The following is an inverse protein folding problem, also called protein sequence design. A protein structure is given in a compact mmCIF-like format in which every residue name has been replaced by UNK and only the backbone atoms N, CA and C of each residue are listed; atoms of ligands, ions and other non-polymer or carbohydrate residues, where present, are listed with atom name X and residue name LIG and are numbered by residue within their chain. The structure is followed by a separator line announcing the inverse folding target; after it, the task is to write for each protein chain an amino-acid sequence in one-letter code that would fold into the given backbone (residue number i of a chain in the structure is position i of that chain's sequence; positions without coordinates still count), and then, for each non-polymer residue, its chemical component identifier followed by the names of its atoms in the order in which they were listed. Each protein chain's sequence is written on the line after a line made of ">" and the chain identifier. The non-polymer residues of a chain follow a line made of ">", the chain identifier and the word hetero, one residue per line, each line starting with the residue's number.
data_IF_668981392976
#
_entry.id   IF_668981392976
#
_cell.length_a   1.000
_cell.length_b   1.000
_cell.length_c   1.000
_cell.angle_alpha   90.00
_cell.angle_beta   90.00
_cell.angle_gamma   90.00
#
_symmetry.space_group_name_H-M   'P 1'
#
loop_
_entity.id
_entity.type
_entity.pdbx_description
1 polymer ?
#
# COMPACT_ATOMS: atom_id res chain seq x y z
N UNK A 1 21.72 -1.10 -28.78
CA UNK A 1 21.60 -1.46 -27.54
C UNK A 1 20.03 -1.98 -27.15
N UNK A 2 19.69 -3.09 -26.64
CA UNK A 2 18.27 -3.32 -26.13
C UNK A 2 18.15 -2.38 -25.35
N UNK A 3 16.53 -2.71 -24.87
CA UNK A 3 16.45 -1.97 -22.92
C UNK A 3 16.47 -2.70 -22.21
N UNK A 4 17.03 -4.16 -21.97
CA UNK A 4 17.40 -4.84 -20.74
C UNK A 4 18.79 -4.65 -20.79
N UNK A 5 19.91 -4.20 -21.69
CA UNK A 5 20.91 -4.87 -21.42
C UNK A 5 21.28 -2.96 -21.47
N UNK A 6 20.58 -2.45 -21.85
CA UNK A 6 20.53 -0.49 -21.90
C UNK A 6 20.48 -0.44 -20.02
N UNK A 7 19.31 -0.94 -19.53
CA UNK A 7 18.96 -1.20 -18.05
C UNK A 7 20.34 -1.73 -17.12
N UNK A 8 20.72 -2.35 -17.63
CA UNK A 8 22.02 -3.50 -16.67
C UNK A 8 23.12 -2.26 -16.62
N UNK A 9 23.63 -1.53 -17.89
CA UNK A 9 24.94 -0.81 -17.92
C UNK A 9 24.81 0.63 -17.60
N UNK A 10 23.01 1.04 -17.18
CA UNK A 10 23.03 2.28 -16.82
C UNK A 10 22.17 2.73 -15.53
N UNK A 11 22.03 1.07 -14.39
CA UNK A 11 21.35 1.13 -13.34
C UNK A 11 21.65 2.32 -12.37
N UNK A 12 23.34 2.50 -12.23
CA UNK A 12 23.75 4.03 -11.45
C UNK A 12 23.26 4.97 -11.77
N UNK A 13 22.86 5.10 -13.07
CA UNK A 13 22.13 6.72 -13.84
C UNK A 13 20.82 6.31 -13.60
N UNK A 14 20.27 5.29 -13.82
CA UNK A 14 18.86 5.56 -13.74
C UNK A 14 18.61 5.84 -12.31
N UNK A 15 19.20 4.77 -11.45
CA UNK A 15 18.86 5.25 -9.86
C UNK A 15 19.01 6.56 -9.35
N UNK A 16 20.14 7.06 -9.70
CA UNK A 16 20.76 8.34 -9.13
C UNK A 16 19.61 9.52 -9.72
N UNK A 17 19.01 9.76 -11.06
CA UNK A 17 17.81 10.44 -11.41
C UNK A 17 16.63 9.93 -10.79
N UNK A 18 16.28 9.12 -10.97
CA UNK A 18 14.69 8.60 -9.73
C UNK A 18 15.23 9.17 -8.44
N UNK A 19 16.42 8.83 -7.79
CA UNK A 19 16.62 9.17 -6.37
C UNK A 19 16.28 10.61 -6.30
N UNK A 20 16.93 11.26 -6.91
CA UNK A 20 16.71 12.85 -6.92
C UNK A 20 15.47 13.52 -7.07
N UNK A 21 14.52 13.07 -7.73
CA UNK A 21 12.64 13.02 -7.75
C UNK A 21 12.40 12.47 -6.44
N UNK A 22 12.93 11.28 -5.81
CA UNK A 22 11.93 10.25 -4.52
C UNK A 22 13.05 11.57 -3.43
N UNK A 23 13.69 12.35 -3.47
CA UNK A 23 14.48 13.16 -2.34
C UNK A 23 13.19 14.79 -2.38
N UNK A 24 13.20 15.05 -3.58
CA UNK A 24 12.19 16.13 -3.79
C UNK A 24 11.21 16.24 -3.48
N UNK A 25 10.24 15.31 -3.83
CA UNK A 25 8.83 15.06 -4.26
C UNK A 25 8.03 14.14 -3.37
N UNK A 26 9.09 13.03 -2.57
CA UNK A 26 8.22 12.35 -1.86
C UNK A 26 8.40 12.56 -0.35
N UNK A 27 7.89 12.67 0.55
CA UNK A 27 7.84 13.11 1.35
C UNK A 27 8.63 11.75 2.77
N UNK A 28 7.71 10.83 2.78
CA UNK A 28 8.24 9.52 3.05
C UNK A 28 9.82 9.41 2.57
N UNK A 29 10.09 9.48 1.46
CA UNK A 29 11.67 9.17 1.22
C UNK A 29 12.39 9.94 1.85
N UNK A 30 12.45 11.39 2.56
CA UNK A 30 13.48 12.30 3.11
C UNK A 30 13.80 11.33 4.37
N UNK A 31 12.69 10.83 4.99
CA UNK A 31 13.55 10.05 6.36
C UNK A 31 14.34 8.28 6.28
N UNK A 32 13.75 8.02 4.63
CA UNK A 32 14.52 6.91 4.62
C UNK A 32 15.88 6.74 4.13
N UNK A 33 16.65 5.93 4.77
CA UNK A 33 18.16 5.38 4.47
C UNK A 33 18.30 5.85 2.95
N UNK A 34 19.59 6.50 2.61
CA UNK A 34 19.79 6.55 1.07
C UNK A 34 20.03 4.79 0.18
N UNK A 35 20.56 4.55 1.48
CA UNK A 35 21.09 2.54 0.52
C UNK A 35 20.10 2.18 0.46
N UNK A 36 19.16 1.88 1.75
CA UNK A 36 17.86 1.45 1.55
C UNK A 36 17.07 1.46 0.55
N UNK A 37 17.06 2.74 0.17
CA UNK A 37 16.06 3.72 -0.96
C UNK A 37 16.50 3.39 -2.22
N UNK A 38 17.61 3.27 -2.26
CA UNK A 38 18.42 2.81 -3.70
C UNK A 38 18.51 0.85 -3.82
N UNK A 39 18.36 0.32 -2.79
CA UNK A 39 18.80 -1.10 -3.22
C UNK A 39 17.50 -1.57 -3.32
N UNK A 40 16.19 -1.20 -3.10
CA UNK A 40 14.84 -1.42 -3.60
C UNK A 40 14.33 -1.60 -5.39
N UNK A 41 15.42 -0.51 -5.60
CA UNK A 41 14.99 0.23 -6.50
C UNK A 41 15.87 -0.65 -7.71
N UNK A 42 17.32 -1.38 -7.11
CA UNK A 42 18.27 -2.04 -7.76
C UNK A 42 17.22 -3.17 -8.39
N UNK A 43 17.09 -3.79 -7.04
CA UNK A 43 16.10 -5.11 -7.36
C UNK A 43 14.85 -4.77 -8.22
N UNK A 44 14.31 -4.18 -8.89
CA UNK A 44 13.03 -3.80 -9.50
C UNK A 44 13.49 -3.57 -10.79
N UNK A 45 14.83 -2.74 -10.75
CA UNK A 45 15.08 -2.40 -12.04
C UNK A 45 15.94 -3.95 -13.07
N UNK A 46 16.31 -4.74 -11.95
CA UNK A 46 17.32 -6.02 -12.24
C UNK A 46 15.93 -7.11 -12.70
N UNK A 47 14.96 -7.08 -11.77
CA UNK A 47 13.72 -8.17 -12.22
C UNK A 47 13.12 -7.77 -13.67
N UNK A 48 12.85 -6.28 -14.13
CA UNK A 48 12.05 -5.90 -15.13
C UNK A 48 13.53 -5.90 -16.69
N UNK A 49 14.62 -6.01 -16.39
CA UNK A 49 15.71 -6.97 -17.18
C UNK A 49 15.94 -7.89 -17.60
N UNK A 50 15.52 -8.25 -16.53
CA UNK A 50 15.38 -10.03 -16.54
C UNK A 50 13.90 -10.17 -17.48
N UNK A 51 13.07 -10.03 -16.78
CA UNK A 51 11.59 -10.13 -17.39
C UNK A 51 11.97 -9.80 -18.99
N UNK A 52 12.60 -8.57 -19.53
CA UNK A 52 12.70 -8.33 -20.61
C UNK A 52 13.61 -9.16 -21.86
N UNK A 53 14.38 -9.82 -21.22
CA UNK A 53 15.01 -11.03 -21.48
C UNK A 53 14.57 -12.22 -21.62
N UNK A 54 13.36 -12.22 -21.12
CA UNK A 54 12.57 -14.05 -21.20
C UNK A 54 11.68 -13.69 -22.43
N UNK A 55 11.65 -14.91 -23.29
CA UNK A 55 10.95 -14.91 -24.23
C UNK A 55 9.83 -15.33 -24.33
N UNK A 56 8.53 -14.28 -24.43
CA UNK A 56 6.80 -14.11 -24.37
C UNK A 56 6.28 -14.25 -25.56
N UNK A 57 4.99 -15.95 -25.32
CA UNK A 57 4.78 -15.75 -26.64
C UNK A 57 3.16 -14.67 -26.51
N UNK A 58 2.73 -14.60 -27.52
CA UNK A 58 1.80 -13.40 -27.96
C UNK A 58 0.01 -14.12 -26.94
N UNK A 59 0.22 -15.03 -26.63
CA UNK A 59 -0.84 -15.48 -25.39
C UNK A 59 -0.52 -15.04 -23.86
N UNK A 60 0.69 -15.37 -23.57
CA UNK A 60 1.29 -14.89 -22.17
C UNK A 60 1.43 -13.40 -21.83
N UNK A 61 1.67 -12.50 -23.20
CA UNK A 61 1.86 -11.16 -23.31
C UNK A 61 0.09 -10.94 -22.82
N UNK A 62 -0.88 -11.60 -23.91
CA UNK A 62 -2.14 -11.14 -23.41
C UNK A 62 -2.91 -11.21 -22.30
N UNK A 63 -2.57 -12.39 -21.32
CA UNK A 63 -2.67 -12.78 -19.90
C UNK A 63 -1.77 -12.38 -18.95
N UNK A 64 -0.77 -11.42 -19.29
CA UNK A 64 0.08 -10.30 -18.40
C UNK A 64 -0.77 -8.89 -18.57
N UNK A 65 -1.35 -8.58 -20.35
CA UNK A 65 -2.28 -7.29 -19.85
C UNK A 65 -3.27 -7.54 -19.48
N UNK A 66 -3.81 -8.98 -18.90
CA UNK A 66 -5.35 -8.56 -18.16
C UNK A 66 -4.96 -9.10 -16.61
N UNK A 67 -4.24 -9.20 -16.30
CA UNK A 67 -3.67 -9.03 -14.75
C UNK A 67 -3.43 -10.64 -14.84
N UNK A 68 -3.61 -11.45 -15.85
CA UNK A 68 -3.48 -12.84 -15.80
C UNK A 68 -2.28 -13.84 -15.57
N UNK A 69 -1.47 -13.40 -15.47
CA UNK A 69 0.28 -13.12 -15.87
C UNK A 69 0.45 -14.70 -14.74
N UNK A 70 1.07 -15.90 -15.39
CA UNK A 70 1.58 -16.57 -14.10
C UNK A 70 2.68 -15.53 -13.56
N UNK A 71 1.79 -15.86 -12.23
CA UNK A 71 2.34 -15.06 -10.78
C UNK A 71 3.85 -15.52 -10.98
N UNK A 72 4.68 -14.51 -11.11
CA UNK A 72 5.97 -14.92 -11.54
C UNK A 72 6.88 -16.20 -9.88
N UNK A 73 7.95 -16.74 -10.90
CA UNK A 73 8.07 -17.41 -9.76
C UNK A 73 8.87 -17.09 -8.66
N UNK A 74 9.36 -17.34 -7.51
CA UNK A 74 9.95 -17.20 -6.13
C UNK A 74 10.59 -16.30 -6.42
N UNK A 75 10.94 -16.14 -7.06
CA UNK A 75 12.22 -14.93 -7.70
C UNK A 75 11.66 -13.54 -7.96
N UNK A 76 10.27 -13.53 -8.42
CA UNK A 76 9.54 -12.59 -9.57
C UNK A 76 8.79 -11.79 -8.01
N UNK A 77 7.95 -12.71 -6.98
CA UNK A 77 7.43 -12.31 -5.88
C UNK A 77 8.31 -11.89 -4.61
N UNK A 78 9.82 -12.14 -5.07
CA UNK A 78 10.71 -11.50 -4.19
C UNK A 78 10.99 -9.81 -3.78
N UNK A 79 11.01 -9.34 -5.03
CA UNK A 79 11.74 -8.06 -5.94
C UNK A 79 10.40 -6.84 -5.38
N UNK A 80 9.13 -7.44 -6.20
CA UNK A 80 8.24 -6.58 -6.50
C UNK A 80 7.00 -6.35 -4.82
N UNK A 81 7.27 -7.38 -3.84
CA UNK A 81 6.83 -8.35 -2.60
C UNK A 81 7.06 -7.14 -1.59
N UNK A 82 8.75 -7.29 -1.37
CA UNK A 82 9.39 -6.85 -0.91
C UNK A 82 9.74 -5.03 -0.86
N UNK A 83 9.57 -5.24 -1.93
CA UNK A 83 9.31 -3.80 -1.96
C UNK A 83 8.03 -2.69 -1.44
N UNK A 84 7.05 -3.50 -1.90
CA UNK A 84 5.47 -3.50 -1.23
C UNK A 84 5.40 -3.16 0.20
N UNK A 85 6.13 -4.23 1.01
CA UNK A 85 6.60 -4.03 2.55
C UNK A 85 7.38 -3.39 3.38
N UNK A 86 8.50 -2.65 2.48
CA UNK A 86 8.84 -1.89 2.53
C UNK A 86 8.80 -0.42 2.78
N UNK A 87 8.44 -0.27 2.08
CA UNK A 87 6.66 1.47 1.44
C UNK A 87 6.57 0.74 2.54
N UNK A 88 5.44 0.44 2.61
CA UNK A 88 4.35 -0.04 3.54
C UNK A 88 5.08 0.57 5.22
N UNK A 89 6.14 -0.32 5.65
CA UNK A 89 7.05 -0.17 6.90
C UNK A 89 7.51 1.38 6.67
N UNK A 90 8.39 1.85 5.45
CA UNK A 90 8.58 3.22 5.60
C UNK A 90 7.54 4.62 5.49
N UNK A 91 6.33 4.14 5.61
CA UNK A 91 5.20 5.19 6.21
C UNK A 91 4.90 5.65 4.43
N UNK A 92 5.12 5.16 3.48
CA UNK A 92 4.55 5.40 2.22
C UNK A 92 3.05 5.79 2.26
N UNK A 93 2.47 6.42 1.28
CA UNK A 93 0.90 6.31 0.80
C UNK A 93 1.09 5.15 -0.58
N UNK A 94 -0.10 5.29 -1.07
CA UNK A 94 -0.24 4.85 -2.29
C UNK A 94 0.15 5.83 -3.26
N UNK A 95 -0.37 6.85 -3.20
CA UNK A 95 -0.16 8.00 -4.10
C UNK A 95 1.45 8.22 -4.34
N UNK A 96 2.55 7.95 -3.22
CA UNK A 96 3.84 8.10 -3.30
C UNK A 96 4.33 6.51 -3.58
N UNK A 97 3.82 5.84 -3.83
CA UNK A 97 4.19 4.75 -4.72
C UNK A 97 4.13 4.70 -6.03
N UNK A 98 2.95 4.91 -6.38
CA UNK A 98 2.43 5.07 -7.84
C UNK A 98 3.25 6.29 -8.31
N UNK A 99 3.62 7.57 -7.46
CA UNK A 99 4.60 8.17 -8.13
C UNK A 99 5.91 7.78 -8.29
N UNK A 100 6.40 7.31 -7.43
CA UNK A 100 7.64 6.54 -7.21
C UNK A 100 7.86 5.56 -8.78
N UNK A 101 7.34 4.67 -8.92
CA UNK A 101 6.92 4.20 -10.21
C UNK A 101 6.88 5.08 -11.75
N UNK A 102 6.59 5.90 -11.43
CA UNK A 102 6.37 6.84 -12.44
C UNK A 102 7.35 7.75 -12.86
N UNK A 103 8.12 8.00 -11.84
CA UNK A 103 10.08 8.90 -12.02
C UNK A 103 10.51 7.66 -12.36
N UNK A 104 10.59 6.50 -11.89
CA UNK A 104 11.27 4.99 -12.55
C UNK A 104 11.50 5.40 -13.83
N UNK A 105 9.93 4.78 -14.33
CA UNK A 105 9.38 5.00 -15.76
C UNK A 105 10.37 6.31 -16.31
N UNK A 106 9.77 6.86 -15.96
CA UNK A 106 10.34 8.25 -16.62
C UNK A 106 12.04 8.35 -16.93
N UNK A 107 13.00 8.50 -15.69
CA UNK A 107 14.21 7.77 -16.22
C UNK A 107 14.87 6.86 -16.71
N UNK A 108 13.94 5.88 -16.78
CA UNK A 108 14.54 4.83 -17.85
C UNK A 108 14.68 5.54 -19.43
N UNK A 109 13.06 5.84 -19.64
CA UNK A 109 12.66 6.47 -20.83
C UNK A 109 13.30 7.47 -21.50
N UNK A 110 13.62 8.73 -20.39
CA UNK A 110 14.74 9.97 -20.48
C UNK A 110 16.21 9.38 -21.22
N UNK A 111 16.70 8.58 -20.37
CA UNK A 111 18.17 7.91 -20.66
C UNK A 111 18.29 7.17 -21.22
N UNK A 112 17.05 6.13 -22.02
CA UNK A 112 17.65 5.46 -23.23
C UNK A 112 16.86 6.04 -24.44
N UNK A 113 16.09 6.99 -24.43
CA UNK A 113 16.09 8.13 -25.70
C UNK A 113 17.10 8.36 -26.27
N UNK A 114 18.28 8.54 -26.01
CA UNK A 114 19.02 9.63 -26.49
C UNK A 114 20.13 8.08 -26.90
N UNK A 115 19.77 6.74 -27.43
CA UNK A 115 20.32 5.71 -27.79
C UNK A 115 19.51 5.39 -28.84
N UNK A 116 18.17 5.51 -29.42
CA UNK A 116 17.22 5.73 -30.13
C UNK A 116 17.92 6.35 -31.74
N UNK A 117 17.58 4.90 -32.83
CA UNK A 117 18.07 5.19 -34.05
C UNK A 117 16.66 5.65 -34.89
N UNK A 118 15.89 4.78 -34.62
CA UNK A 118 14.88 4.56 -35.12
C UNK A 118 13.46 4.00 -34.34
N UNK A 119 12.45 4.86 -34.52
CA UNK A 119 11.51 4.44 -33.10
C UNK A 119 10.68 2.99 -33.64
N UNK A 120 10.77 2.41 -34.64
CA UNK A 120 10.21 1.12 -34.76
C UNK A 120 10.90 0.22 -34.00
N UNK A 121 12.21 0.62 -34.16
CA UNK A 121 13.53 -0.66 -33.25
C UNK A 121 13.30 -0.75 -32.15
N UNK A 122 12.54 0.29 -31.42
CA UNK A 122 12.46 0.07 -29.50
C UNK A 122 11.33 0.44 -29.11
N UNK A 123 10.17 0.22 -29.97
CA UNK A 123 8.29 0.06 -29.80
C UNK A 123 8.36 -1.13 -29.12
N UNK A 124 8.69 -2.32 -29.75
CA UNK A 124 8.26 -4.08 -28.88
C UNK A 124 9.43 -4.18 -27.32
N UNK A 125 10.25 -3.33 -27.41
CA UNK A 125 11.33 -3.13 -26.38
C UNK A 125 10.42 -2.42 -25.02
N UNK A 126 9.60 -1.34 -25.51
CA UNK A 126 9.21 0.12 -24.82
C UNK A 126 7.80 -0.73 -24.49
N UNK A 127 6.89 -1.61 -25.28
CA UNK A 127 5.97 -1.98 -24.32
C UNK A 127 6.03 -2.99 -23.55
N UNK A 128 6.82 -4.01 -24.05
CA UNK A 128 7.43 -5.09 -23.00
C UNK A 128 7.97 -4.09 -21.17
N UNK A 129 8.36 -3.15 -21.80
CA UNK A 129 8.66 -2.38 -20.29
C UNK A 129 7.26 -1.77 -19.81
N UNK A 130 7.00 -1.38 -20.40
CA UNK A 130 5.83 -0.64 -19.71
C UNK A 130 4.87 -1.93 -19.09
N UNK A 131 5.01 -2.85 -19.80
CA UNK A 131 3.64 -4.25 -19.25
C UNK A 131 4.73 -4.94 -17.62
N UNK A 132 6.02 -4.43 -18.04
CA UNK A 132 6.77 -5.10 -16.74
C UNK A 132 6.40 -4.13 -15.23
N UNK A 133 6.81 -2.77 -15.82
CA UNK A 133 6.36 -1.63 -15.28
C UNK A 133 5.12 -1.90 -14.37
N UNK A 134 3.62 -2.07 -15.40
CA UNK A 134 2.80 -2.34 -14.83
C UNK A 134 2.29 -3.49 -13.87
N UNK A 135 2.98 -4.34 -13.98
CA UNK A 135 3.26 -5.87 -13.25
C UNK A 135 3.72 -5.40 -12.06
N UNK A 136 4.92 -4.75 -11.52
CA UNK A 136 5.77 -5.39 -10.46
C UNK A 136 5.01 -3.96 -9.70
N UNK A 137 4.57 -2.61 -10.11
CA UNK A 137 3.16 -1.86 -9.37
C UNK A 137 2.40 -2.63 -8.92
N UNK A 138 1.60 -3.19 -9.80
CA UNK A 138 0.32 -3.91 -8.91
C UNK A 138 0.60 -5.06 -8.14
N UNK A 139 1.98 -5.70 -8.11
CA UNK A 139 2.55 -6.62 -7.18
C UNK A 139 2.68 -5.92 -5.80
N UNK A 140 3.35 -4.89 -5.97
CA UNK A 140 4.28 -4.10 -4.79
C UNK A 140 2.66 -3.03 -4.20
N UNK A 141 1.65 -2.87 -4.86
CA UNK A 141 0.76 -2.41 -4.54
C UNK A 141 -0.46 -3.04 -3.51
N UNK A 142 -0.51 -4.19 -4.02
CA UNK A 142 -1.13 -5.69 -3.23
C UNK A 142 -0.61 -5.63 -2.23
N UNK A 143 0.55 -6.05 -2.14
CA UNK A 143 1.04 -6.13 -0.89
C UNK A 143 0.92 -5.19 -0.34
N UNK A 144 1.72 -3.79 -0.12
CA UNK A 144 1.26 -3.42 0.61
C UNK A 144 -0.03 -2.97 1.36
N UNK A 145 -1.31 -3.20 0.52
CA UNK A 145 -2.69 -2.88 0.46
C UNK A 145 -3.00 -4.19 1.78
N UNK A 146 -2.37 -5.59 1.88
CA UNK A 146 -2.38 -6.94 2.33
C UNK A 146 -1.66 -6.47 3.76
N UNK A 147 -0.64 -5.52 3.65
CA UNK A 147 0.15 -5.31 5.19
C UNK A 147 -0.81 -4.04 5.59
N UNK A 148 -1.70 -3.12 5.00
CA UNK A 148 -2.55 -2.16 5.70
C UNK A 148 -3.64 -3.17 6.51
N UNK A 149 -4.22 -3.56 5.65
CA UNK A 149 -5.12 -4.75 5.95
C UNK A 149 -5.20 -5.07 7.36
N UNK A 150 -3.85 -6.19 7.35
CA UNK A 150 -3.48 -7.16 8.71
C UNK A 150 -3.31 -6.29 9.67
N UNK A 151 -2.44 -4.81 9.19
CA UNK A 151 -1.85 -4.00 10.58
C UNK A 151 -3.08 -3.40 11.16
N UNK A 152 -3.92 -2.93 10.34
CA UNK A 152 -5.81 -2.78 10.88
C UNK A 152 -6.28 -3.62 11.89
N UNK A 153 -6.32 -4.83 11.33
CA UNK A 153 -7.00 -6.21 11.69
C UNK A 153 -5.84 -6.31 13.44
N UNK A 154 -5.11 -6.05 13.50
CA UNK A 154 -4.25 -6.33 14.47
C UNK A 154 -4.93 -5.18 15.46
N UNK A 155 -5.27 -3.86 15.06
CA UNK A 155 -5.51 -3.12 16.23
C UNK A 155 -6.91 -3.15 16.61
N UNK A 156 -7.54 -3.80 15.38
CA UNK A 156 -9.26 -3.65 15.73
C UNK A 156 -9.15 -4.83 17.09
N UNK A 157 -8.07 -6.41 16.56
CA UNK A 157 -7.98 -6.60 17.97
C UNK A 157 -7.25 -6.67 19.39
N UNK A 158 -6.44 -5.89 19.51
CA UNK A 158 -6.27 -5.28 20.19
C UNK A 158 -7.26 -4.21 21.26
N UNK A 159 -7.91 -3.59 20.22
CA UNK A 159 -8.90 -2.79 21.01
C UNK A 159 -10.22 -3.29 21.61
N UNK A 160 -10.54 -5.01 21.01
CA UNK A 160 -11.13 -5.51 21.08
C UNK A 160 -10.97 -6.51 22.73
N UNK A 161 -10.35 -6.99 22.52
CA UNK A 161 -9.75 -7.85 23.35
C UNK A 161 -9.01 -7.28 24.62
N UNK A 162 -8.02 -6.06 24.57
CA UNK A 162 -7.62 -5.22 25.45
C UNK A 162 -8.36 -4.06 26.12
N UNK A 163 -9.16 -3.37 25.33
CA UNK A 163 -9.97 -2.41 26.03
C UNK A 163 -11.64 -2.99 25.74
N UNK A 164 -12.03 -3.40 25.30
CA UNK A 164 -13.70 -3.80 25.35
C UNK A 164 -13.89 -4.85 26.19
N UNK A 165 -13.40 -5.91 26.63
CA UNK A 165 -13.64 -7.36 27.23
C UNK A 165 -12.97 -6.28 28.53
N UNK A 166 -12.43 -5.71 28.74
CA UNK A 166 -11.75 -4.95 30.10
C UNK A 166 -12.83 -3.77 30.67
N UNK A 167 -13.58 -3.12 30.13
CA UNK A 167 -14.60 -2.28 29.98
C UNK A 167 -15.84 -3.15 30.12
N UNK A 168 -16.43 -3.94 29.90
CA UNK A 168 -17.32 -4.78 30.24
C UNK A 168 -16.86 -5.57 31.54
N UNK A 169 -15.91 -6.30 32.32
CA UNK A 169 -15.74 -6.89 33.08
C UNK A 169 -15.90 -5.83 33.93
N UNK A 170 -15.66 -4.55 34.12
CA UNK A 170 -15.51 -3.40 34.87
C UNK A 170 -17.02 -3.22 34.86
N UNK A 171 -17.57 -2.98 33.71
CA UNK A 171 -19.17 -2.71 33.90
C UNK A 171 -20.05 -3.69 34.89
N UNK A 172 -19.97 -4.59 34.87
CA UNK A 172 -20.19 -6.03 35.41
C UNK A 172 -19.77 -5.97 36.87
N UNK A 173 -19.08 -5.72 37.29
CA UNK A 173 -18.11 -5.81 38.82
C UNK A 173 -19.21 -4.08 39.73
N UNK A 174 -19.25 -3.07 38.48
CA UNK A 174 -19.93 -1.97 39.06
C UNK A 174 -21.57 -2.31 39.28
N UNK A 175 -21.80 -2.87 38.28
CA UNK A 175 -23.48 -3.55 38.78
C UNK A 175 -23.22 -4.30 39.88
N UNK A 176 -22.25 -5.42 40.07
CA UNK A 176 -22.85 -5.94 41.38
C UNK A 176 -22.51 -5.23 42.53
N UNK A 177 -21.84 -4.18 42.42
CA UNK A 177 -21.14 -3.37 43.73
C UNK A 177 -22.46 -2.33 43.85
N UNK A 178 -23.02 -1.83 42.50
CA UNK A 178 -24.49 -1.24 42.85
C UNK A 178 -25.54 -1.65 43.75
N UNK A 179 -25.71 -3.01 43.57
CA UNK A 179 -26.79 -3.97 44.13
C UNK A 179 -26.67 -4.06 45.28
N UNK A 180 -25.33 -3.92 45.64
CA UNK A 180 -25.44 -4.14 47.25
C UNK A 180 -25.96 -3.43 48.16
N UNK A 181 -26.58 -3.40 48.98
CA UNK A 181 -27.80 -2.81 49.91
C UNK A 181 -26.97 -2.54 50.86
N UNK A 182 -25.81 -2.94 51.18
CA UNK A 182 -24.93 -1.90 52.44
C UNK A 182 -24.35 -0.98 52.29
N UNK A 183 -24.01 -0.63 50.77
CA UNK A 183 -23.43 0.84 50.03
C UNK A 183 -24.33 2.29 50.39
N UNK A 184 -23.37 2.92 51.02
CA UNK A 184 -24.13 4.46 51.18
C UNK A 184 -24.82 4.73 49.37
N UNK A 185 -25.42 5.84 49.72
CA UNK A 185 -25.88 6.47 48.25
C UNK A 185 -25.28 7.15 47.76
N UNK A 186 -24.19 7.89 48.41
CA UNK A 186 -23.09 8.71 47.25
C UNK A 186 -22.23 7.46 47.07
N UNK A 187 -21.45 6.55 47.69
CA UNK A 187 -20.96 5.89 47.27
C UNK A 187 -21.34 4.71 45.77
N UNK A 188 -22.79 4.72 45.89
CA UNK A 188 -23.65 4.32 44.45
C UNK A 188 -23.56 5.13 43.86
N UNK A 189 -23.98 6.37 43.82
CA UNK A 189 -23.52 7.30 42.66
C UNK A 189 -22.33 7.51 42.03
N UNK A 190 -21.13 7.87 42.93
CA UNK A 190 -19.82 7.20 42.04
C UNK A 190 -19.73 5.96 41.49
N UNK A 191 -20.39 5.03 41.95
CA UNK A 191 -20.15 3.58 40.98
C UNK A 191 -21.21 3.94 39.35
N UNK A 192 -22.24 4.66 40.02
CA UNK A 192 -23.08 4.86 38.50
C UNK A 192 -22.25 5.97 37.83
N UNK A 193 -21.65 6.55 38.25
CA UNK A 193 -20.69 7.61 37.63
C UNK A 193 -19.55 7.21 36.77
N UNK A 194 -18.92 5.88 37.22
CA UNK A 194 -17.78 5.13 36.67
C UNK A 194 -18.18 4.90 35.37
N UNK A 195 -19.75 3.76 35.96
CA UNK A 195 -20.71 3.15 34.86
C UNK A 195 -20.60 4.01 33.40
N UNK A 196 -20.96 4.96 33.75
CA UNK A 196 -21.23 6.38 32.70
C UNK A 196 -20.20 6.52 32.10
N UNK A 197 -19.08 6.62 32.31
CA UNK A 197 -17.85 6.82 31.96
C UNK A 197 -17.54 5.55 31.02
N UNK A 198 -17.36 4.50 31.39
CA UNK A 198 -16.87 3.33 31.09
C UNK A 198 -17.70 2.87 29.69
N UNK A 199 -19.12 3.36 29.68
CA UNK A 199 -19.90 3.42 28.76
C UNK A 199 -19.08 4.05 27.43
N UNK A 200 -19.39 5.33 27.45
CA UNK A 200 -18.52 6.07 26.93
C UNK A 200 -17.33 5.79 26.20
N UNK A 201 -16.62 5.36 27.10
CA UNK A 201 -15.16 4.69 26.30
C UNK A 201 -15.76 3.89 25.69
N UNK A 202 -15.90 3.27 25.89
CA UNK A 202 -16.96 1.67 24.52
C UNK A 202 -18.01 2.32 23.56
N UNK A 203 -17.84 2.83 23.08
CA UNK A 203 -18.86 4.03 22.44
C UNK A 203 -17.41 4.29 21.52
N UNK A 204 -16.43 5.18 21.98
CA UNK A 204 -15.94 5.79 21.32
C UNK A 204 -14.72 4.90 20.87
N UNK A 205 -14.24 3.67 21.44
CA UNK A 205 -13.49 2.33 20.98
C UNK A 205 -14.27 1.53 19.57
N UNK A 206 -15.44 1.36 20.25
CA UNK A 206 -16.47 1.16 19.14
C UNK A 206 -16.45 1.69 17.68
N UNK A 207 -16.43 3.18 17.87
CA UNK A 207 -16.38 4.38 16.77
C UNK A 207 -15.19 3.83 16.20
N UNK A 208 -13.83 4.06 16.32
CA UNK A 208 -12.63 4.04 15.96
C UNK A 208 -12.43 2.52 15.10
N UNK A 209 -13.30 1.49 15.75
CA UNK A 209 -13.02 0.03 15.39
C UNK A 209 -14.08 0.18 13.87
N UNK A 210 -15.04 0.74 13.98
CA UNK A 210 -15.99 0.62 12.83
C UNK A 210 -15.40 1.41 11.85
N UNK A 211 -14.77 2.57 11.82
CA UNK A 211 -13.46 3.12 10.96
C UNK A 211 -13.04 2.98 10.50
N UNK A 212 -11.75 2.21 11.39
CA UNK A 212 -11.09 1.11 10.50
C UNK A 212 -11.24 0.53 9.45
N UNK A 213 -12.92 -0.40 10.13
CA UNK A 213 -13.03 -1.44 8.91
C UNK A 213 -13.48 -1.08 7.74
N UNK A 214 -14.50 0.70 7.76
CA UNK A 214 -14.63 0.97 6.74
C UNK A 214 -14.02 1.46 5.64
N UNK A 215 -13.83 0.66 4.58
CA UNK A 215 -12.84 1.30 3.44
C UNK A 215 -13.40 3.03 2.94
N UNK A 216 -12.31 3.85 3.35
CA UNK A 216 -12.15 4.87 2.96
C UNK A 216 -12.76 5.17 1.39
N UNK A 217 -13.68 5.59 0.66
CA UNK A 217 -14.01 5.90 -0.41
C UNK A 217 -15.17 5.27 -1.17
N UNK A 218 -15.91 4.84 0.13
CA UNK A 218 -17.74 4.21 -0.92
C UNK A 218 -18.41 5.44 -0.49
N UNK A 219 -17.58 6.51 -1.49
CA UNK A 219 -19.04 7.60 -1.72
C UNK A 219 -19.96 6.77 -2.77
N UNK A 220 -21.19 7.09 -2.16
CA UNK A 220 -22.42 6.64 -3.12
C UNK A 220 -22.08 7.14 -4.62
N UNK A 221 -22.39 6.53 -5.43
CA UNK A 221 -23.07 7.46 -6.98
C UNK A 221 -23.38 8.34 -6.87
N UNK A 222 -23.42 9.64 -7.09
CA UNK A 222 -24.12 10.80 -6.90
C UNK A 222 -25.10 10.58 -8.14
N UNK A 223 -26.89 9.90 -7.64
CA UNK A 223 -28.09 10.40 -8.59
C UNK A 223 -27.52 11.31 -9.87
N UNK A 224 -28.08 10.58 -10.73
CA UNK A 224 -27.84 10.89 -11.94
C UNK A 224 -29.30 11.93 -12.10
N UNK A 225 -29.18 13.14 -13.34
CA UNK A 225 -29.97 14.01 -13.17
C UNK A 225 -30.81 13.77 -13.83
N UNK A 226 -32.21 13.80 -13.37
CA UNK A 226 -33.68 13.34 -14.35
C UNK A 226 -33.28 13.80 -15.69
N UNK A 227 -33.48 12.66 -16.56
CA UNK A 227 -33.84 13.37 -17.98
C UNK A 227 -35.37 14.32 -17.99
N UNK A 228 -35.18 15.28 -18.62
CA UNK A 228 -35.85 16.45 -18.64
C UNK A 228 -35.86 16.00 -20.32
N UNK A 229 -37.18 16.19 -20.06
CA UNK A 229 -37.80 15.58 -21.78
C UNK A 229 -38.15 17.28 -22.28
N UNK A 230 -37.92 17.35 -23.54
CA UNK A 230 -38.32 18.10 -24.83
C UNK A 230 -37.89 18.62 -26.17
#
# INVERSE_FOLDING_TARGET
>A
MGLSEFIRVNEEAIIAGWQEFAQIYLPSAKDMDRAALRDHISGVLRFIADDLETPETERERSEKAKGQGKKGGEKQDGAAGSHGDLRFESGFDTIEMIAEFRALRASVVKLWRAEWTHVDDVLPDLLRFNEAMDQVLAESLMRFVENAKSSGNKIIGILREGVCDKLLEIQISLEKLHNNAKLDVEVKKIIAGIGIASSKINGVVSSVIDTIKSPAGAEQPSASPPSGAS
#
